data_IF_802068646866
#
_entry.id   IF_802068646866
#
_cell.length_a   1.000
_cell.length_b   1.000
_cell.length_c   1.000
_cell.angle_alpha   90.00
_cell.angle_beta   90.00
_cell.angle_gamma   90.00
#
_symmetry.space_group_name_H-M   'P 1'
#
loop_
_entity.id
_entity.type
_entity.pdbx_description
1 polymer ?
#
# COMPACT_ATOMS: atom_id res chain seq x y z
N UNK A 1 10.33 12.44 12.86
CA UNK A 1 10.64 12.54 11.66
C UNK A 1 11.41 10.70 11.01
N UNK A 2 12.33 10.71 11.28
CA UNK A 2 12.50 8.83 10.91
C UNK A 2 11.48 7.98 11.02
N UNK A 3 10.85 7.65 12.19
CA UNK A 3 9.55 6.72 11.99
C UNK A 3 8.33 7.26 11.12
N UNK A 4 8.22 8.65 10.89
CA UNK A 4 7.23 9.14 9.94
C UNK A 4 7.59 8.52 8.54
N UNK A 5 8.50 8.57 8.30
CA UNK A 5 9.62 8.13 6.63
C UNK A 5 9.79 6.97 6.40
N UNK A 6 10.15 5.91 7.97
CA UNK A 6 10.22 4.59 8.10
C UNK A 6 8.88 3.96 6.72
N UNK A 7 7.69 4.57 8.11
CA UNK A 7 6.49 4.09 7.75
C UNK A 7 5.71 4.17 6.15
N UNK A 8 6.24 5.88 5.62
CA UNK A 8 6.00 5.93 4.52
C UNK A 8 6.24 4.98 3.81
N UNK A 9 7.48 4.83 3.24
CA UNK A 9 8.48 4.58 2.72
C UNK A 9 8.35 2.73 2.77
N UNK A 10 7.91 1.91 3.49
CA UNK A 10 7.51 0.56 4.08
C UNK A 10 6.20 0.39 3.29
N UNK A 11 5.53 1.02 3.28
CA UNK A 11 4.46 1.14 2.54
C UNK A 11 4.25 1.20 0.93
N UNK A 12 4.69 2.50 0.77
CA UNK A 12 5.02 2.47 -1.18
C UNK A 12 6.01 1.17 -1.19
N UNK A 13 6.63 1.14 -0.41
CA UNK A 13 7.63 -0.34 -1.01
C UNK A 13 7.12 -1.66 -0.93
N UNK A 14 6.27 -2.03 -0.30
CA UNK A 14 5.38 -3.11 0.43
C UNK A 14 4.26 -2.87 -1.01
N UNK A 15 3.52 -2.78 -0.83
CA UNK A 15 2.64 -2.16 -1.97
C UNK A 15 3.13 -2.13 -3.57
N UNK A 16 4.10 -1.71 -3.56
CA UNK A 16 4.40 -1.83 -5.07
C UNK A 16 5.35 -3.06 -5.11
N UNK A 17 5.74 -3.64 -4.53
CA UNK A 17 6.64 -4.95 -4.76
C UNK A 17 5.72 -6.21 -4.57
N UNK A 18 4.53 -5.86 -3.81
CA UNK A 18 3.39 -6.71 -4.11
C UNK A 18 2.75 -6.79 -5.34
N UNK A 19 2.58 -5.70 -5.82
CA UNK A 19 1.73 -5.25 -7.31
C UNK A 19 2.84 -6.07 -8.05
N UNK A 20 4.50 -5.50 -8.35
CA UNK A 20 5.42 -5.99 -9.29
C UNK A 20 5.53 -8.02 -9.77
N UNK A 21 5.39 -8.20 -7.87
CA UNK A 21 5.31 -9.90 -7.30
C UNK A 21 4.37 -10.41 -8.31
N UNK A 22 2.96 -10.49 -8.20
CA UNK A 22 1.96 -10.31 -8.72
C UNK A 22 1.86 -10.31 -10.34
N UNK A 23 2.32 -9.79 -10.90
CA UNK A 23 2.68 -9.33 -12.01
C UNK A 23 3.56 -10.14 -12.72
N UNK A 24 4.62 -10.67 -12.05
CA UNK A 24 6.14 -11.31 -12.25
C UNK A 24 5.05 -12.84 -12.44
N UNK A 25 4.34 -13.05 -11.41
CA UNK A 25 3.98 -14.50 -11.04
C UNK A 25 2.79 -14.60 -12.33
N UNK A 26 2.00 -13.75 -12.95
CA UNK A 26 1.26 -13.99 -13.90
C UNK A 26 1.71 -13.94 -15.15
N UNK A 27 2.69 -13.62 -15.34
CA UNK A 27 3.83 -13.43 -16.97
C UNK A 27 4.42 -14.51 -16.77
N UNK A 28 4.72 -15.47 -15.60
CA UNK A 28 6.01 -16.17 -15.36
C UNK A 28 4.68 -18.11 -15.89
N UNK A 29 3.28 -17.22 -15.27
CA UNK A 29 2.22 -18.38 -15.73
C UNK A 29 1.67 -18.57 -16.64
N UNK A 30 1.13 -17.61 -17.32
CA UNK A 30 0.53 -17.34 -18.46
C UNK A 30 1.01 -16.55 -20.04
N UNK A 31 2.31 -15.86 -19.48
CA UNK A 31 3.12 -15.47 -20.51
C UNK A 31 2.49 -13.73 -20.07
N UNK A 32 3.70 -13.03 -21.17
CA UNK A 32 3.57 -11.53 -21.25
C UNK A 32 2.56 -11.37 -22.68
N UNK A 33 1.48 -11.40 -22.69
CA UNK A 33 0.23 -10.63 -23.95
C UNK A 33 -0.32 -9.61 -23.21
N UNK A 34 -1.25 -9.50 -23.94
CA UNK A 34 -2.19 -8.74 -24.06
C UNK A 34 -3.80 -8.67 -24.37
N UNK A 35 -3.95 -9.06 -25.77
CA UNK A 35 -4.61 -9.60 -26.61
C UNK A 35 -4.09 -10.73 -27.23
N UNK A 36 -5.20 -11.61 -26.67
CA UNK A 36 -5.29 -12.98 -27.82
C UNK A 36 -6.46 -13.15 -29.01
N UNK A 37 -6.13 -14.00 -30.08
CA UNK A 37 -6.57 -13.73 -31.33
C UNK A 37 -7.22 -15.03 -31.63
N UNK A 38 -8.25 -15.84 -32.02
CA UNK A 38 -8.14 -17.06 -32.64
C UNK A 38 -9.18 -16.82 -33.55
N UNK A 39 -8.87 -18.31 -34.22
CA UNK A 39 -8.98 -18.67 -35.43
C UNK A 39 -8.99 -17.77 -37.12
N UNK A 40 -7.23 -17.14 -36.76
CA UNK A 40 -6.54 -16.16 -37.21
C UNK A 40 -6.28 -17.20 -38.97
N UNK A 41 -6.32 -16.42 -39.94
CA UNK A 41 -5.74 -16.34 -41.47
C UNK A 41 -4.24 -15.96 -40.99
N UNK A 42 -3.37 -16.35 -42.11
CA UNK A 42 -2.10 -16.07 -42.29
C UNK A 42 -1.88 -14.42 -42.67
N UNK A 43 -3.06 -14.48 -43.45
CA UNK A 43 -2.95 -12.98 -44.37
C UNK A 43 -3.19 -12.00 -42.84
N UNK A 44 -4.21 -11.85 -41.89
CA UNK A 44 -4.38 -11.89 -40.83
C UNK A 44 -3.41 -11.28 -39.49
N UNK A 45 -2.63 -12.28 -39.38
CA UNK A 45 -1.26 -12.30 -38.69
C UNK A 45 -0.31 -11.70 -39.22
N UNK A 46 0.04 -11.32 -40.42
CA UNK A 46 0.78 -10.61 -40.79
C UNK A 46 0.77 -9.05 -40.75
N UNK A 47 -0.56 -8.86 -40.92
CA UNK A 47 -1.20 -7.50 -41.10
C UNK A 47 -0.89 -7.02 -39.40
N UNK A 48 -1.54 -8.30 -38.31
CA UNK A 48 -1.89 -7.77 -37.00
C UNK A 48 0.28 -7.64 -36.36
N UNK A 49 1.02 -8.23 -36.83
CA UNK A 49 2.57 -8.36 -36.71
C UNK A 49 3.08 -6.98 -37.28
N UNK A 50 2.57 -6.52 -37.93
CA UNK A 50 3.21 -5.03 -38.90
C UNK A 50 2.28 -4.07 -38.23
N UNK A 51 1.43 -4.20 -37.29
CA UNK A 51 0.22 -3.21 -37.06
C UNK A 51 1.20 -2.17 -35.90
N UNK A 52 0.94 -0.78 -35.65
CA UNK A 52 1.72 0.03 -34.65
C UNK A 52 1.55 -0.03 -33.38
N UNK A 53 2.59 -0.35 -32.26
CA UNK A 53 2.36 -0.28 -31.37
C UNK A 53 2.56 -2.12 -30.66
N UNK A 54 2.57 -2.71 -31.82
CA UNK A 54 3.47 -4.31 -31.65
C UNK A 54 4.40 -4.04 -30.84
N UNK A 55 4.96 -4.91 -30.08
CA UNK A 55 6.33 -5.00 -29.83
C UNK A 55 6.61 -6.76 -29.57
N UNK A 56 5.50 -7.69 -29.54
CA UNK A 56 6.15 -9.29 -29.91
C UNK A 56 4.66 -9.61 -30.18
N UNK A 57 4.74 -10.94 -30.74
CA UNK A 57 3.66 -12.15 -31.11
C UNK A 57 4.05 -13.24 -30.97
N UNK A 58 3.32 -13.89 -30.76
CA UNK A 58 3.38 -15.44 -30.23
C UNK A 58 2.08 -16.19 -30.63
N UNK A 59 2.75 -17.34 -32.03
CA UNK A 59 1.85 -18.15 -31.83
C UNK A 59 2.23 -19.78 -30.81
N UNK A 60 0.34 -19.60 -30.48
CA UNK A 60 0.35 -21.17 -29.52
C UNK A 60 -0.55 -21.58 -29.66
N UNK A 61 -0.72 -23.05 -30.03
CA UNK A 61 -1.19 -23.84 -30.26
C UNK A 61 -2.09 -24.10 -28.95
N UNK A 62 -3.26 -24.30 -28.89
CA UNK A 62 -4.25 -25.04 -27.69
C UNK A 62 -4.82 -25.83 -28.17
N UNK A 63 -5.10 -26.99 -27.80
CA UNK A 63 -5.63 -28.27 -28.36
C UNK A 63 -6.72 -27.96 -29.72
N UNK A 64 -5.35 -27.94 -30.66
CA UNK A 64 -5.95 -27.98 -31.67
C UNK A 64 -6.36 -27.01 -32.98
N UNK A 65 -6.19 -25.83 -31.86
CA UNK A 65 -6.53 -24.29 -32.17
C UNK A 65 -5.53 -23.27 -31.88
N UNK A 66 -5.33 -22.77 -32.95
CA UNK A 66 -3.73 -21.61 -32.99
C UNK A 66 -4.11 -20.62 -32.80
N UNK A 67 -3.69 -20.01 -31.34
CA UNK A 67 -3.55 -18.80 -30.66
C UNK A 67 -3.02 -17.98 -31.02
N UNK A 68 -3.05 -16.48 -31.45
CA UNK A 68 -2.49 -15.63 -31.78
C UNK A 68 -2.55 -14.42 -30.75
N UNK A 69 -1.37 -14.59 -29.67
CA UNK A 69 -0.72 -14.15 -28.99
C UNK A 69 -0.06 -12.53 -28.70
N UNK A 70 -0.69 -11.57 -28.80
CA UNK A 70 -0.30 -10.06 -29.13
C UNK A 70 -0.09 -9.35 -27.80
N UNK A 71 1.94 -8.91 -28.07
CA UNK A 71 2.22 -8.06 -26.79
C UNK A 71 2.69 -6.76 -26.88
N UNK A 72 1.50 -5.44 -26.71
CA UNK A 72 1.68 -4.40 -26.93
C UNK A 72 3.13 -3.73 -26.10
N UNK A 73 3.52 -2.34 -26.92
CA UNK A 73 4.39 -1.44 -26.74
C UNK A 73 4.25 -0.88 -25.12
N UNK A 74 2.91 0.13 -25.54
CA UNK A 74 1.97 0.44 -24.86
C UNK A 74 0.63 -0.93 -23.96
N UNK A 75 0.67 -1.17 -23.20
CA UNK A 75 -0.26 -2.16 -22.25
C UNK A 75 -1.41 -0.65 -22.66
N UNK A 76 -1.78 0.31 -21.71
CA UNK A 76 -2.84 1.47 -21.49
C UNK A 76 -3.61 1.42 -23.28
N UNK A 77 -2.95 1.16 -24.46
CA UNK A 77 -3.67 1.13 -25.61
C UNK A 77 -4.09 0.07 -26.32
N UNK A 78 -4.36 -0.90 -25.44
CA UNK A 78 -5.16 -2.30 -25.99
C UNK A 78 -6.37 -2.10 -26.12
N UNK A 79 -7.35 -1.43 -25.50
CA UNK A 79 -8.51 -1.08 -26.14
C UNK A 79 -8.65 -0.52 -27.70
N UNK A 80 -7.81 0.60 -27.75
CA UNK A 80 -7.79 1.11 -29.28
C UNK A 80 -7.34 0.26 -30.14
N UNK A 81 -6.39 -0.18 -29.46
CA UNK A 81 -5.32 -1.45 -30.91
C UNK A 81 -6.31 -2.09 -30.86
N UNK A 82 -7.27 -2.85 -30.30
CA UNK A 82 -7.95 -3.67 -30.59
C UNK A 82 -9.52 -3.19 -31.85
N UNK A 83 -9.81 -2.05 -31.20
CA UNK A 83 -10.44 -1.33 -32.25
C UNK A 83 -10.44 -0.76 -33.36
N UNK A 84 -9.24 -0.69 -33.41
CA UNK A 84 -8.28 -0.42 -34.87
C UNK A 84 -8.25 -1.54 -35.76
N UNK A 85 -7.78 -2.84 -35.48
CA UNK A 85 -7.19 -3.67 -35.68
C UNK A 85 -7.80 -4.54 -36.31
N UNK A 86 -8.80 -5.12 -35.10
CA UNK A 86 -9.58 -5.88 -34.64
C UNK A 86 -11.22 -6.12 -35.25
N UNK A 87 -11.86 -6.89 -36.25
CA UNK A 87 -13.39 -6.71 -36.59
C UNK A 87 -14.38 -7.44 -35.91
N UNK A 88 -15.48 -6.82 -35.87
CA UNK A 88 -16.40 -7.09 -34.96
C UNK A 88 -16.68 -9.04 -35.22
N UNK A 89 -16.57 -9.66 -36.24
CA UNK A 89 -16.10 -10.82 -36.49
C UNK A 89 -15.46 -11.72 -36.22
N UNK A 90 -14.15 -11.07 -35.55
CA UNK A 90 -12.58 -11.60 -35.23
C UNK A 90 -13.21 -12.23 -33.78
N UNK A 91 -13.08 -13.14 -33.59
CA UNK A 91 -13.31 -13.57 -31.94
C UNK A 91 -11.72 -13.33 -31.20
N UNK A 92 -11.23 -12.64 -30.18
CA UNK A 92 -10.55 -12.52 -29.58
C UNK A 92 -10.57 -12.34 -27.29
N UNK A 93 -9.58 -12.07 -26.78
CA UNK A 93 -9.78 -11.93 -25.57
C UNK A 93 -8.45 -11.02 -24.97
N UNK A 94 -9.23 -10.61 -24.15
CA UNK A 94 -7.94 -9.79 -23.55
C UNK A 94 -7.18 -10.40 -22.11
N UNK A 95 -6.12 -10.21 -22.15
CA UNK A 95 -6.02 -11.17 -20.75
C UNK A 95 -5.71 -9.79 -19.61
N UNK A 96 -7.52 -10.14 -19.29
CA UNK A 96 -8.11 -9.41 -18.36
C UNK A 96 -7.17 -10.02 -16.56
N UNK A 97 -6.75 -10.73 -16.34
CA UNK A 97 -5.96 -10.48 -15.27
C UNK A 97 -4.77 -10.07 -15.05
N UNK A 98 -3.94 -9.91 -16.03
CA UNK A 98 -2.85 -8.58 -16.57
C UNK A 98 -3.31 -6.99 -16.02
N UNK A 99 -4.20 -6.95 -17.10
CA UNK A 99 -4.40 -5.80 -17.19
C UNK A 99 -5.07 -5.30 -16.43
N UNK A 100 -5.75 -5.98 -15.67
CA UNK A 100 -6.75 -5.42 -13.96
C UNK A 100 -5.05 -5.10 -12.80
N UNK A 101 -3.86 -5.78 -12.98
CA UNK A 101 -3.01 -5.24 -11.98
C UNK A 101 -2.04 -4.40 -12.81
N UNK A 102 -2.21 -4.00 -14.28
CA UNK A 102 -1.58 -3.13 -14.82
C UNK A 102 -2.50 -1.61 -14.04
N UNK A 103 -3.82 -1.63 -14.26
CA UNK A 103 -4.60 -0.76 -13.62
C UNK A 103 -5.56 -0.61 -14.74
N UNK A 104 -5.52 -0.83 -15.98
CA UNK A 104 -6.05 -0.87 -17.71
C UNK A 104 -7.37 -1.61 -17.62
N UNK A 105 -7.71 -2.43 -16.69
CA UNK A 105 -9.22 -3.02 -17.05
C UNK A 105 -10.08 -2.07 -16.80
N UNK A 106 -11.08 -2.08 -18.12
CA UNK A 106 -12.41 -1.49 -18.13
C UNK A 106 -13.66 -1.32 -16.72
N UNK A 107 -13.27 -3.37 -16.33
CA UNK A 107 -14.16 -3.15 -15.32
C UNK A 107 -14.07 -2.66 -13.67
N UNK A 108 -13.13 -3.17 -13.10
CA UNK A 108 -12.19 -3.19 -11.63
C UNK A 108 -10.90 -2.86 -11.88
N UNK A 109 -10.17 -2.25 -11.64
CA UNK A 109 -8.90 -2.37 -11.60
C UNK A 109 -8.56 -2.61 -9.74
N UNK A 110 -7.97 -3.90 -9.43
CA UNK A 110 -7.31 -3.96 -8.35
C UNK A 110 -6.24 -3.05 -8.32
N UNK A 111 -5.64 -2.48 -8.65
CA UNK A 111 -4.24 -1.63 -9.19
C UNK A 111 -5.21 -0.63 -8.35
N UNK A 112 -6.24 0.03 -9.11
CA UNK A 112 -6.67 1.64 -7.90
C UNK A 112 -7.57 0.81 -6.50
N UNK A 113 -7.79 0.06 -5.99
CA UNK A 113 -8.08 -0.48 -5.27
C UNK A 113 -7.05 -0.52 -3.98
N UNK A 114 -5.88 -1.16 -4.54
CA UNK A 114 -4.74 -1.02 -3.72
C UNK A 114 -4.21 0.20 -3.52
N UNK A 115 -4.04 1.08 -4.68
CA UNK A 115 -3.82 2.87 -4.45
C UNK A 115 -4.54 3.21 -3.40
N UNK A 116 -5.97 3.18 -3.59
CA UNK A 116 -6.95 3.80 -2.71
C UNK A 116 -6.37 3.16 -1.53
N UNK A 117 -6.45 2.20 -0.96
CA UNK A 117 -6.06 1.76 0.35
C UNK A 117 -4.64 2.40 0.57
N UNK A 118 -3.71 2.39 0.29
CA UNK A 118 -2.32 3.08 -0.08
C UNK A 118 -2.48 4.48 0.45
N UNK A 119 -3.36 5.46 -0.01
CA UNK A 119 -3.75 7.00 -0.13
C UNK A 119 -4.58 6.82 1.32
N UNK A 120 -5.23 6.01 1.71
CA UNK A 120 -5.92 6.31 2.48
C UNK A 120 -4.87 5.95 3.96
N UNK A 121 -4.26 5.62 4.05
CA UNK A 121 -3.33 4.53 4.93
C UNK A 121 -2.19 5.89 5.02
N UNK A 122 -1.62 6.03 4.24
CA UNK A 122 -1.09 7.58 4.05
C UNK A 122 -1.49 8.53 4.44
N UNK A 123 -2.40 9.28 4.34
CA UNK A 123 -3.43 9.80 5.08
C UNK A 123 -3.15 9.69 6.50
N UNK A 124 -3.68 9.16 6.96
CA UNK A 124 -3.36 8.35 8.87
C UNK A 124 -2.09 8.58 8.96
N UNK A 125 -1.25 7.96 8.48
CA UNK A 125 0.54 8.28 8.89
C UNK A 125 0.55 9.65 8.68
N UNK A 126 0.18 10.51 7.48
CA UNK A 126 0.18 11.44 7.59
C UNK A 126 -0.21 12.82 8.27
N UNK A 127 -1.51 12.32 8.88
CA UNK A 127 -1.93 13.05 10.65
C UNK A 127 -1.10 12.51 11.65
N UNK A 128 -1.08 11.66 11.62
CA UNK A 128 0.00 11.21 12.82
C UNK A 128 0.95 11.58 12.93
N UNK A 129 1.94 12.10 12.02
CA UNK A 129 3.16 11.85 11.48
C UNK A 129 3.32 13.68 11.95
N UNK A 130 2.46 14.42 11.41
CA UNK A 130 2.14 16.07 11.56
C UNK A 130 2.14 16.33 13.20
N UNK A 131 1.23 15.98 13.59
CA UNK A 131 1.12 16.16 14.69
C UNK A 131 2.33 15.72 16.01
N UNK A 132 3.03 14.38 15.70
CA UNK A 132 4.34 14.30 16.67
C UNK A 132 5.28 15.12 16.39
N UNK A 133 5.58 15.73 15.09
CA UNK A 133 6.48 16.32 14.95
C UNK A 133 6.31 18.02 15.26
N UNK A 134 5.03 18.63 14.83
CA UNK A 134 4.61 20.00 15.28
C UNK A 134 4.69 19.79 17.10
N UNK A 135 4.42 18.90 17.72
CA UNK A 135 4.48 18.54 19.21
C UNK A 135 6.17 18.84 19.81
N UNK A 136 7.01 17.81 18.67
CA UNK A 136 8.67 18.18 19.63
C UNK A 136 9.04 19.58 18.99
N UNK A 137 8.82 20.03 17.72
CA UNK A 137 8.84 21.84 17.39
C UNK A 137 8.50 22.55 18.08
N UNK A 138 7.55 22.41 18.67
CA UNK A 138 6.39 23.38 19.77
C UNK A 138 7.40 23.63 20.88
N UNK A 139 7.98 22.24 21.20
CA UNK A 139 8.65 22.33 22.46
C UNK A 139 9.70 22.89 22.79
N UNK A 140 10.73 22.43 21.17
CA UNK A 140 11.64 22.75 21.17
C UNK A 140 11.68 24.12 21.20
N UNK A 141 10.99 25.00 20.22
CA UNK A 141 10.64 26.81 20.27
C UNK A 141 10.31 26.85 21.59
N UNK A 142 9.37 26.34 22.22
CA UNK A 142 8.82 26.83 23.47
C UNK A 142 10.46 27.24 24.77
N UNK A 143 11.68 26.22 24.37
CA UNK A 143 12.26 25.81 25.23
C UNK A 143 13.42 27.13 25.17
N UNK A 144 13.88 27.25 23.59
CA UNK A 144 14.57 28.27 23.03
C UNK A 144 13.91 29.91 23.20
N UNK A 145 12.62 29.86 23.72
CA UNK A 145 11.81 31.52 23.30
C UNK A 145 12.71 32.21 24.29
N UNK A 146 13.42 32.51 24.79
CA UNK A 146 14.60 33.59 25.06
C UNK A 146 15.82 33.73 24.42
N UNK A 147 16.24 33.19 23.87
CA UNK A 147 17.48 33.20 22.98
C UNK A 147 16.31 33.97 21.69
N UNK A 148 15.40 33.54 21.31
CA UNK A 148 14.77 34.05 19.68
C UNK A 148 14.15 35.38 20.24
N UNK A 149 14.00 35.53 22.04
CA UNK A 149 13.77 36.70 22.08
C UNK A 149 15.20 37.53 22.38
N UNK A 150 15.75 37.49 22.35
CA UNK A 150 17.07 38.22 22.26
C UNK A 150 17.57 38.75 20.74
N UNK A 151 17.13 37.98 20.01
CA UNK A 151 17.34 38.27 18.27
C UNK A 151 16.80 38.65 17.99
N UNK A 152 15.32 39.24 18.59
CA UNK A 152 14.36 40.12 18.12
C UNK A 152 14.72 41.41 18.66
N UNK A 153 15.33 41.30 20.06
CA UNK A 153 15.94 42.71 20.20
C UNK A 153 17.00 43.54 19.82
N UNK A 154 17.84 42.38 19.05
CA UNK A 154 19.10 42.91 18.47
C UNK A 154 18.72 43.22 17.09
N UNK A 155 17.11 43.04 16.51
CA UNK A 155 16.57 43.28 15.43
C UNK A 155 16.07 42.80 14.27
N UNK A 156 16.41 41.44 14.87
CA UNK A 156 15.77 39.98 13.85
C UNK A 156 14.72 40.28 13.67
N UNK A 157 14.13 40.00 12.35
CA UNK A 157 12.68 40.48 11.97
C UNK A 157 11.88 38.82 11.94
N UNK A 158 10.43 38.80 11.91
CA UNK A 158 9.75 37.87 12.10
C UNK A 158 9.80 36.80 11.22
N UNK A 159 10.58 37.27 9.94
CA UNK A 159 10.81 36.62 8.38
C UNK A 159 12.00 35.49 9.18
N UNK A 160 12.97 36.19 9.56
CA UNK A 160 14.58 35.82 10.18
C UNK A 160 13.98 34.52 11.19
N UNK A 161 13.55 34.82 12.40
CA UNK A 161 12.79 33.82 13.40
C UNK A 161 12.23 32.80 12.47
N UNK A 162 11.32 32.73 11.68
CA UNK A 162 10.26 31.77 10.80
C UNK A 162 11.48 31.21 10.40
N UNK A 163 12.27 31.77 9.29
CA UNK A 163 13.81 30.97 8.64
C UNK A 163 14.46 30.07 9.34
N UNK A 164 14.85 30.57 10.98
CA UNK A 164 15.83 29.97 11.44
C UNK A 164 15.18 28.28 11.81
N UNK A 165 13.74 28.62 12.16
CA UNK A 165 13.29 27.15 12.83
C UNK A 165 12.41 26.49 11.02
N UNK A 166 12.20 26.53 10.23
CA UNK A 166 12.16 26.16 9.09
C UNK A 166 13.53 25.90 8.40
N UNK A 167 15.15 26.84 8.80
CA UNK A 167 16.26 25.66 8.47
C UNK A 167 16.74 24.41 9.48
N UNK A 168 16.18 24.97 10.34
CA UNK A 168 16.64 23.72 12.09
C UNK A 168 15.61 22.35 11.74
N UNK A 169 14.41 22.47 10.88
CA UNK A 169 13.41 21.53 10.28
C UNK A 169 13.82 20.68 9.27
N UNK A 170 14.54 21.52 7.91
CA UNK A 170 14.89 21.10 7.12
C UNK A 170 16.53 20.28 7.39
N UNK A 171 17.70 20.95 7.80
CA UNK A 171 18.79 20.37 8.27
C UNK A 171 18.84 19.03 8.74
N UNK A 172 17.50 18.76 10.59
CA UNK A 172 16.63 17.81 10.86
C UNK A 172 16.38 16.96 9.30
N UNK A 173 15.45 17.18 8.86
CA UNK A 173 14.99 16.35 7.86
C UNK A 173 16.13 16.12 6.75
N UNK A 174 17.18 16.26 5.89
CA UNK A 174 17.95 15.90 5.83
C UNK A 174 18.90 14.56 6.13
N UNK A 175 19.37 14.63 7.01
CA UNK A 175 19.41 13.65 8.40
C UNK A 175 18.57 12.40 8.13
N UNK A 176 17.15 12.93 8.71
CA UNK A 176 16.42 11.80 9.32
C UNK A 176 15.73 10.68 7.60
N UNK A 177 15.61 11.92 6.76
CA UNK A 177 14.80 11.31 5.81
C UNK A 177 15.89 10.04 5.04
N UNK A 178 17.03 9.86 4.93
CA UNK A 178 17.84 9.16 4.34
C UNK A 178 17.69 7.80 5.28
N UNK A 179 17.67 7.97 6.44
CA UNK A 179 17.64 7.09 7.36
C UNK A 179 16.42 6.50 7.62
N UNK A 180 15.38 7.33 7.57
CA UNK A 180 14.04 6.57 7.70
C UNK A 180 13.43 5.65 5.91
N UNK A 181 14.66 6.01 5.21
CA UNK A 181 14.14 5.40 3.82
C UNK A 181 14.97 4.15 4.09
N UNK A 182 16.20 3.78 4.25
CA UNK A 182 17.20 2.61 4.93
C UNK A 182 16.24 2.12 5.47
N UNK A 183 16.03 2.30 6.67
CA UNK A 183 15.29 1.73 7.91
C UNK A 183 14.11 0.70 7.43
N UNK A 184 12.95 1.86 6.19
CA UNK A 184 11.99 1.31 5.49
C UNK A 184 12.47 0.06 4.61
N UNK A 185 13.09 0.37 3.57
CA UNK A 185 13.61 -0.31 2.89
C UNK A 185 13.72 -1.98 3.64
N UNK A 186 14.89 -1.92 4.30
CA UNK A 186 14.92 -2.93 5.48
C UNK A 186 13.76 -3.29 6.08
N UNK A 187 12.76 -2.27 6.58
CA UNK A 187 11.81 -3.02 7.56
C UNK A 187 10.78 -3.63 6.03
N UNK A 188 10.93 -3.27 4.67
CA UNK A 188 9.64 -4.00 3.21
C UNK A 188 10.50 -5.50 3.45
N UNK A 189 11.49 -5.35 2.93
CA UNK A 189 12.36 -6.67 3.16
C UNK A 189 11.81 -7.64 3.76
N UNK A 190 12.35 -7.40 5.03
CA UNK A 190 11.65 -7.97 6.32
C UNK A 190 10.09 -9.17 5.97
N UNK A 191 9.39 -7.82 6.15
CA UNK A 191 8.11 -7.82 5.73
C UNK A 191 7.55 -8.62 4.75
N UNK A 192 8.75 -8.64 3.32
CA UNK A 192 8.21 -9.85 2.46
C UNK A 192 8.22 -11.01 2.75
N UNK A 193 9.79 -10.90 3.57
CA UNK A 193 10.10 -12.50 3.04
C UNK A 193 9.24 -13.23 4.27
N UNK A 194 9.04 -12.69 5.10
CA UNK A 194 7.88 -13.01 6.31
C UNK A 194 6.32 -13.39 5.97
N UNK A 195 5.99 -12.99 5.20
CA UNK A 195 4.78 -12.87 4.29
C UNK A 195 4.69 -13.86 3.30
N UNK A 196 5.86 -13.99 2.25
CA UNK A 196 5.90 -14.88 1.44
C UNK A 196 6.45 -16.09 1.98
N UNK A 197 6.70 -16.59 2.98
CA UNK A 197 7.36 -17.78 3.84
C UNK A 197 5.64 -17.90 4.17
N UNK A 198 5.15 -16.95 5.01
CA UNK A 198 3.50 -17.46 5.65
C UNK A 198 2.64 -17.77 4.12
N UNK A 199 2.23 -16.83 3.52
CA UNK A 199 1.35 -17.25 1.91
C UNK A 199 2.25 -18.31 1.31
N UNK A 200 2.62 -18.71 1.24
CA UNK A 200 3.48 -20.05 0.53
C UNK A 200 2.81 -21.60 1.52
N UNK A 201 2.88 -20.73 2.77
CA UNK A 201 2.37 -22.46 3.86
C UNK A 201 0.85 -22.57 3.54
N UNK A 202 0.52 -21.55 3.44
CA UNK A 202 -1.44 -21.04 3.25
C UNK A 202 -1.66 -21.31 2.05
N UNK A 203 -1.03 -20.86 0.94
CA UNK A 203 -2.22 -21.08 -0.28
C UNK A 203 -0.99 -22.25 -0.86
N UNK A 204 -0.20 -23.06 -0.37
CA UNK A 204 0.69 -24.18 -0.83
C UNK A 204 0.75 -23.63 -2.56
N UNK A 205 1.42 -22.49 -2.40
CA UNK A 205 1.89 -21.85 -3.59
C UNK A 205 3.03 -20.66 -3.29
N UNK A 206 4.22 -21.30 -4.08
CA UNK A 206 5.48 -21.20 -3.90
C UNK A 206 5.52 -19.41 -4.74
N UNK A 207 4.78 -18.46 -4.19
CA UNK A 207 5.05 -17.12 -4.77
C UNK A 207 6.20 -16.44 -3.69
N UNK A 208 7.38 -16.40 -4.72
CA UNK A 208 8.58 -15.27 -4.68
C UNK A 208 7.92 -14.27 -4.30
N UNK A 209 8.01 -13.84 -3.62
CA UNK A 209 7.86 -12.04 -3.22
C UNK A 209 8.91 -11.71 -3.20
N UNK A 210 9.51 -10.60 -3.71
CA UNK A 210 11.15 -9.99 -4.12
C UNK A 210 10.62 -8.23 -3.71
N UNK A 211 11.75 -8.16 -3.24
CA UNK A 211 11.78 -6.64 -3.10
C UNK A 211 11.87 -5.69 -4.24
N UNK A 212 10.84 -5.23 -4.61
CA UNK A 212 11.45 -4.08 -6.08
C UNK A 212 11.98 -2.66 -5.59
N UNK A 213 12.64 -2.30 -6.11
CA UNK A 213 13.41 -0.93 -5.52
C UNK A 213 13.00 -0.62 -6.57
N UNK A 214 11.97 1.00 -6.69
CA UNK A 214 11.71 1.73 -7.65
C UNK A 214 12.51 2.91 -7.12
N UNK A 215 13.73 3.59 -7.54
CA UNK A 215 14.46 4.88 -7.21
C UNK A 215 13.08 6.00 -7.41
N UNK A 216 12.21 5.90 -8.46
CA UNK A 216 10.75 7.25 -8.32
C UNK A 216 10.19 7.09 -7.36
N UNK A 217 10.02 5.96 -6.23
CA UNK A 217 9.32 6.00 -5.48
C UNK A 217 10.20 6.34 -4.29
N UNK A 218 11.15 5.88 -3.78
CA UNK A 218 12.25 6.64 -2.73
C UNK A 218 12.23 8.14 -2.77
N UNK A 219 12.09 8.74 -4.37
CA UNK A 219 12.16 10.24 -4.46
C UNK A 219 10.64 10.97 -4.00
N UNK A 220 9.92 10.14 -4.55
CA UNK A 220 8.25 10.17 -4.03
C UNK A 220 8.17 10.52 -2.40
N UNK A 221 8.73 9.56 -1.95
CA UNK A 221 9.01 9.36 -0.40
C UNK A 221 10.07 10.23 0.18
N UNK A 222 11.04 10.46 -0.43
CA UNK A 222 11.87 11.84 0.15
C UNK A 222 10.86 13.04 0.00
N UNK A 223 10.27 13.36 -0.90
CA UNK A 223 9.45 14.59 -1.52
C UNK A 223 8.81 14.86 -0.16
N UNK A 224 7.73 13.30 -0.05
CA UNK A 224 6.80 13.58 0.68
C UNK A 224 7.18 13.25 2.59
N UNK A 225 8.59 13.07 2.75
CA UNK A 225 9.28 13.34 4.21
C UNK A 225 9.48 14.77 3.81
N UNK A 226 10.03 15.34 3.15
CA UNK A 226 10.33 16.82 3.47
C UNK A 226 8.82 17.82 3.12
N UNK A 227 7.98 17.44 3.19
CA UNK A 227 6.59 18.30 3.04
C UNK A 227 6.00 18.12 4.09
N UNK A 228 5.89 16.85 4.87
CA UNK A 228 5.50 16.64 5.84
C UNK A 228 6.56 17.49 7.39
N UNK A 229 7.87 17.79 7.30
CA UNK A 229 8.47 17.99 7.65
C UNK A 229 8.13 19.70 7.88
N UNK A 230 7.79 20.26 6.86
CA UNK A 230 7.41 21.33 6.73
C UNK A 230 6.18 21.79 7.11
N UNK A 231 5.38 20.99 6.93
CA UNK A 231 3.86 21.27 7.41
C UNK A 231 4.00 21.31 9.00
N UNK A 232 4.71 20.70 9.37
CA UNK A 232 4.84 20.25 10.88
C UNK A 232 5.47 21.00 11.86
N UNK A 233 6.03 21.80 11.12
CA UNK A 233 7.31 23.04 11.84
C UNK A 233 6.81 24.52 11.09
N UNK A 234 5.56 24.74 10.71
CA UNK A 234 5.02 25.67 10.19
C UNK A 234 3.85 26.87 10.89
N UNK A 235 3.51 25.69 11.68
CA UNK A 235 2.78 26.37 12.88
C UNK A 235 3.70 27.04 14.06
N UNK A 236 4.67 25.86 14.42
CA UNK A 236 5.67 26.47 15.50
C UNK A 236 6.40 27.63 15.34
N UNK A 237 7.07 27.77 13.99
CA UNK A 237 7.94 28.69 13.58
C UNK A 237 7.09 29.81 13.65
N UNK A 238 5.58 29.82 12.78
CA UNK A 238 4.59 31.05 12.70
C UNK A 238 4.38 31.52 14.96
N UNK A 239 4.28 30.57 15.08
CA UNK A 239 4.38 31.32 16.79
C UNK A 239 5.88 31.38 17.77
N UNK A 240 6.96 30.81 16.80
CA UNK A 240 8.09 31.71 17.44
C UNK A 240 7.96 33.11 16.91
N UNK A 241 7.78 33.58 15.70
CA UNK A 241 7.86 34.86 14.97
C UNK A 241 7.16 35.73 15.86
N UNK A 242 5.90 35.33 16.69
CA UNK A 242 5.22 36.40 17.08
C UNK A 242 5.30 36.42 18.53
N UNK A 243 6.63 35.80 19.45
CA UNK A 243 7.09 36.49 20.58
C UNK A 243 7.01 37.94 20.96
N UNK A 244 6.56 38.74 21.62
CA UNK A 244 6.98 40.09 22.21
C UNK A 244 7.64 39.84 23.31
N UNK A 245 8.55 40.48 23.09
CA UNK A 245 9.99 40.91 23.29
C UNK A 245 9.47 41.20 24.83
N UNK A 246 8.38 42.50 25.21
CA UNK A 246 8.33 42.79 26.57
C UNK A 246 7.93 41.51 27.50
N UNK A 247 6.80 40.41 27.03
CA UNK A 247 5.98 39.80 27.74
C UNK A 247 6.70 38.73 28.44
N UNK A 248 7.99 38.41 27.58
CA UNK A 248 9.14 37.23 27.77
C UNK A 248 10.00 37.44 28.72
N UNK A 249 10.85 39.00 28.73
CA UNK A 249 11.45 39.68 29.76
C UNK A 249 11.50 40.05 31.16
N UNK A 250 9.96 39.80 31.13
CA UNK A 250 8.81 40.06 32.69
C UNK A 250 8.62 38.40 33.24
N UNK A 251 8.61 37.30 32.34
CA UNK A 251 8.43 36.60 33.26
C UNK A 251 6.67 36.12 33.30
N UNK A 252 6.06 37.42 32.95
CA UNK A 252 4.70 36.77 32.85
C UNK A 252 4.56 36.00 31.85
N UNK A 253 4.52 34.59 32.21
CA UNK A 253 3.24 33.90 31.82
C UNK A 253 2.17 33.61 32.60
N UNK A 254 1.08 34.34 31.72
CA UNK A 254 -0.24 34.91 32.49
C UNK A 254 -0.30 34.47 33.39
N UNK A 255 -0.34 35.39 34.29
CA UNK A 255 -1.18 34.51 35.59
C UNK A 255 -2.83 34.00 35.49
N UNK A 256 -2.84 33.22 35.32
CA UNK A 256 -4.39 33.03 35.69
C UNK A 256 -4.88 33.19 36.84
N UNK A 257 -5.75 34.46 36.97
CA UNK A 257 -6.43 33.94 38.36
C UNK A 257 -7.21 33.13 38.70
N UNK A 258 -7.22 32.10 39.27
CA UNK A 258 -7.50 31.16 39.70
C UNK A 258 -8.57 31.27 40.91
N UNK A 259 -9.87 31.09 40.77
CA UNK A 259 -10.56 30.97 42.18
C UNK A 259 -10.35 30.10 42.47
N UNK A 260 -10.14 30.39 43.77
CA UNK A 260 -10.13 29.23 45.03
C UNK A 260 -11.25 28.78 45.29
N UNK A 261 -11.66 27.33 44.67
CA UNK A 261 -12.76 26.59 45.19
C UNK A 261 -12.50 25.26 46.23
N UNK A 262 -12.98 25.28 47.11
CA UNK A 262 -12.73 24.37 48.19
C UNK A 262 -12.24 22.96 48.12
N UNK A 263 -11.35 22.96 49.19
CA UNK A 263 -10.11 21.58 48.97
C UNK A 263 -10.93 20.73 49.61
N UNK A 264 -11.32 19.44 48.79
CA UNK A 264 -11.57 18.41 48.82
C UNK A 264 -10.99 17.32 47.95
N UNK A 265 -9.95 17.96 47.28
CA UNK A 265 -8.74 16.46 46.62
C UNK A 265 -7.11 16.79 46.90
N UNK A 266 -6.51 15.56 46.86
CA UNK A 266 -5.09 15.68 47.15
C UNK A 266 -4.73 17.05 46.13
N UNK A 267 -3.11 17.59 46.98
CA UNK A 267 -2.59 18.91 46.53
C UNK A 267 -1.83 18.41 44.65
N UNK A 268 -1.95 17.02 44.63
CA UNK A 268 -1.53 16.49 43.20
C UNK A 268 -2.27 16.61 42.01
N UNK A 269 -3.69 16.13 42.59
CA UNK A 269 -5.09 16.21 41.35
C UNK A 269 -5.14 17.60 41.48
N UNK A 270 -5.14 18.67 42.28
CA UNK A 270 -4.93 20.00 41.90
C UNK A 270 -4.29 20.75 40.85
N UNK A 271 -2.92 20.59 41.25
CA UNK A 271 -1.96 20.59 40.43
C UNK A 271 -1.87 19.74 38.74
N UNK A 272 -2.07 19.05 38.44
CA UNK A 272 -2.09 17.84 37.34
C UNK A 272 -3.47 18.81 36.68
N UNK A 273 -4.56 19.37 37.17
CA UNK A 273 -5.89 19.44 36.57
C UNK A 273 -5.57 20.75 35.95
N UNK A 274 -4.64 21.77 36.94
CA UNK A 274 -3.84 23.18 36.51
C UNK A 274 -3.26 22.90 35.49
N UNK A 275 -2.32 22.02 35.49
CA UNK A 275 -1.37 22.17 34.42
C UNK A 275 -1.91 21.84 32.95
N UNK A 276 -3.08 20.23 32.98
CA UNK A 276 -3.73 20.27 31.77
C UNK A 276 -4.85 20.99 31.46
N UNK A 277 -5.42 22.41 32.23
CA UNK A 277 -5.94 23.67 31.53
C UNK A 277 -4.98 24.49 31.23
N UNK A 278 -3.82 24.76 31.89
CA UNK A 278 -2.91 25.66 31.05
C UNK A 278 -2.46 25.55 29.62
N UNK A 279 -2.05 24.01 29.19
CA UNK A 279 -1.94 23.40 28.00
C UNK A 279 -2.57 22.75 27.06
N UNK A 280 -4.12 23.22 27.35
CA UNK A 280 -5.24 22.62 26.90
C UNK A 280 -5.20 22.34 24.96
N UNK A 281 -4.65 22.58 24.68
CA UNK A 281 -3.53 22.47 22.96
C UNK A 281 -3.29 21.20 22.96
N UNK A 282 -2.01 21.27 23.59
CA UNK A 282 -0.95 20.03 23.73
C UNK A 282 -1.48 18.99 24.10
N UNK A 283 -2.35 18.75 24.90
CA UNK A 283 -2.73 17.57 25.80
C UNK A 283 -4.15 17.25 24.58
N UNK A 284 -4.99 18.21 24.61
CA UNK A 284 -5.80 17.93 23.28
C UNK A 284 -4.80 17.03 22.11
N UNK A 285 -3.88 17.66 21.66
CA UNK A 285 -3.17 16.94 20.64
C UNK A 285 -2.61 15.60 20.67
N UNK A 286 -2.50 15.50 22.03
CA UNK A 286 -1.86 13.95 22.25
C UNK A 286 -2.55 13.41 22.57
N UNK A 287 -3.79 13.30 23.32
CA UNK A 287 -5.27 12.43 23.22
C UNK A 287 -5.54 11.82 21.77
N UNK A 288 -5.86 13.23 21.28
CA UNK A 288 -6.25 12.91 19.83
C UNK A 288 -5.36 11.88 19.25
N UNK A 289 -4.20 12.12 19.43
CA UNK A 289 -3.25 10.76 18.48
C UNK A 289 -2.89 10.14 19.07
N UNK A 290 -3.13 9.86 20.60
CA UNK A 290 -3.37 8.41 21.14
C UNK A 290 -4.51 7.72 20.92
N UNK A 291 -5.87 8.41 20.73
CA UNK A 291 -7.00 8.05 20.36
C UNK A 291 -7.04 7.16 18.53
N UNK A 292 -6.43 7.82 18.05
CA UNK A 292 -5.93 7.39 16.68
C UNK A 292 -5.38 6.14 16.27
N UNK A 293 -4.36 5.91 17.27
CA UNK A 293 -3.66 4.93 17.39
C UNK A 293 -4.01 4.04 18.10
N UNK A 294 -4.70 4.16 19.17
CA UNK A 294 -5.65 2.86 19.23
C UNK A 294 -7.17 2.63 18.44
N UNK A 295 -7.72 3.42 17.82
CA UNK A 295 -8.31 3.11 16.37
C UNK A 295 -7.56 2.42 15.63
N UNK A 296 -6.79 3.20 15.21
CA UNK A 296 -5.81 1.94 14.23
C UNK A 296 -5.70 0.67 14.64
N UNK A 297 -4.99 0.62 15.66
CA UNK A 297 -4.71 -0.60 16.49
C UNK A 297 -5.59 -1.55 16.32
N UNK A 298 -7.13 -1.34 16.69
CA UNK A 298 -8.50 -2.23 17.17
C UNK A 298 -9.02 -2.48 15.38
N UNK A 299 -8.54 -1.30 14.59
CA UNK A 299 -9.05 -1.53 13.28
C UNK A 299 -8.38 -3.00 12.53
N UNK A 300 -7.00 -2.72 13.05
CA UNK A 300 -6.29 -3.71 11.73
C UNK A 300 -6.72 -5.01 12.36
N UNK A 301 -6.78 -4.74 13.59
CA UNK A 301 -6.96 -6.20 14.39
C UNK A 301 -8.29 -6.91 13.94
N UNK A 302 -9.64 -6.16 14.17
CA UNK A 302 -10.50 -6.28 13.56
C UNK A 302 -10.66 -6.58 12.04
N UNK A 303 -10.14 -5.90 11.22
CA UNK A 303 -9.63 -6.40 9.98
C UNK A 303 -9.25 -7.83 9.59
N UNK A 304 -8.29 -8.05 10.58
CA UNK A 304 -7.18 -9.57 10.47
C UNK A 304 -8.18 -10.19 11.16
N UNK A 305 -9.03 -10.28 12.33
CA UNK A 305 -10.36 -10.73 12.20
C UNK A 305 -10.88 -11.67 11.63
N UNK A 306 -11.62 -10.32 10.48
CA UNK A 306 -12.41 -10.72 9.81
C UNK A 306 -11.85 -11.51 8.44
N UNK A 307 -11.09 -11.06 8.23
CA UNK A 307 -10.12 -11.77 7.07
C UNK A 307 -9.93 -13.48 7.40
N UNK A 308 -9.46 -13.34 8.78
CA UNK A 308 -9.28 -15.13 8.92
C UNK A 308 -10.89 -15.95 8.87
N UNK A 309 -11.90 -15.22 9.52
CA UNK A 309 -13.33 -16.09 9.40
C UNK A 309 -13.53 -15.94 8.01
N UNK A 310 -13.41 -15.44 7.22
CA UNK A 310 -13.38 -15.04 5.52
C UNK A 310 -12.98 -16.09 4.93
N UNK A 311 -11.51 -16.59 4.81
CA UNK A 311 -11.22 -17.91 4.64
C UNK A 311 -11.37 -18.71 5.12
N UNK A 312 -11.90 -18.84 6.56
CA UNK A 312 -12.55 -20.33 6.95
C UNK A 312 -13.82 -20.72 6.08
N UNK A 313 -14.08 -19.49 5.92
CA UNK A 313 -15.64 -19.78 5.85
C UNK A 313 -15.41 -19.87 4.18
N UNK A 314 -14.77 -19.36 3.25
CA UNK A 314 -14.37 -19.84 2.06
C UNK A 314 -14.27 -21.65 2.14
N UNK A 315 -13.18 -21.94 2.66
CA UNK A 315 -12.54 -23.30 2.46
C UNK A 315 -13.63 -24.56 3.33
N UNK A 316 -14.58 -23.47 4.47
CA UNK A 316 -15.79 -24.70 4.57
C UNK A 316 -16.90 -24.43 3.23
N UNK A 317 -16.79 -23.77 2.73
CA UNK A 317 -17.73 -23.92 1.45
C UNK A 317 -17.59 -24.28 0.14
N UNK A 318 -16.19 -24.82 0.16
CA UNK A 318 -15.41 -25.62 -0.63
C UNK A 318 -15.11 -26.85 0.05
N UNK A 319 -16.50 -27.88 -0.93
CA UNK A 319 -17.08 -29.10 -0.30
C UNK A 319 -16.14 -29.92 -0.40
N UNK A 320 -15.31 -29.70 -0.17
CA UNK A 320 -13.39 -30.83 -0.81
C UNK A 320 -12.41 -30.54 -0.31
N UNK A 321 -11.39 -31.27 0.07
CA UNK A 321 -10.25 -31.35 1.11
C UNK A 321 -9.12 -31.14 0.13
N UNK A 322 -9.02 -31.84 -1.15
CA UNK A 322 -8.20 -31.57 -2.24
C UNK A 322 -8.53 -31.57 -3.58
N UNK A 323 -8.20 -30.73 -4.81
CA UNK A 323 -8.17 -30.32 -5.65
C UNK A 323 -7.50 -30.35 -6.30
N UNK A 324 -7.43 -31.65 -7.75
CA UNK A 324 -6.53 -31.77 -8.56
C UNK A 324 -7.17 -30.98 -9.88
N UNK A 325 -6.20 -30.52 -10.71
CA UNK A 325 -6.42 -30.11 -11.91
C UNK A 325 -5.70 -30.43 -13.11
N UNK A 326 -6.60 -31.48 -13.92
CA UNK A 326 -5.98 -32.13 -15.04
C UNK A 326 -6.83 -31.65 -16.25
N UNK A 327 -6.08 -31.79 -17.40
CA UNK A 327 -6.51 -31.37 -18.86
C UNK A 327 -6.76 -32.87 -19.07
N UNK A 328 -7.76 -33.70 -19.09
CA UNK A 328 -8.31 -34.58 -20.18
C UNK A 328 -10.14 -34.54 -20.62
N UNK A 329 -9.71 -35.36 -21.77
CA UNK A 329 -11.31 -35.41 -22.06
C UNK A 329 -12.03 -36.12 -21.32
N UNK A 330 -13.12 -35.33 -21.23
CA UNK A 330 -14.43 -36.58 -20.36
C UNK A 330 -15.15 -37.67 -21.28
N UNK A 331 -14.41 -38.76 -20.71
CA UNK A 331 -14.67 -39.91 -21.12
C UNK A 331 -14.13 -40.89 -21.94
N UNK A 332 -12.73 -40.16 -21.81
CA UNK A 332 -11.76 -40.76 -22.28
C UNK A 332 -11.37 -42.27 -21.20
N UNK A 333 -10.73 -43.28 -21.98
CA UNK A 333 -9.94 -44.24 -20.92
C UNK A 333 -9.12 -43.90 -19.67
N UNK A 334 -8.77 -42.77 -20.01
CA UNK A 334 -7.44 -42.39 -19.39
C UNK A 334 -8.39 -41.55 -18.47
N UNK A 335 -9.15 -40.94 -18.60
CA UNK A 335 -10.33 -40.31 -16.97
C UNK A 335 -10.93 -41.39 -16.61
N UNK A 336 -10.90 -42.73 -16.94
CA UNK A 336 -12.21 -43.39 -16.16
C UNK A 336 -10.94 -44.20 -15.08
N UNK A 337 -9.94 -44.64 -16.00
CA UNK A 337 -8.67 -44.91 -15.56
C UNK A 337 -7.99 -44.22 -13.85
N UNK A 338 -7.69 -42.72 -14.24
CA UNK A 338 -7.70 -42.17 -13.34
C UNK A 338 -8.48 -42.11 -12.11
N UNK A 339 -9.61 -41.40 -12.23
CA UNK A 339 -10.94 -41.53 -11.22
C UNK A 339 -11.38 -43.12 -10.59
N UNK A 340 -10.87 -44.34 -11.15
CA UNK A 340 -10.98 -45.14 -10.66
C UNK A 340 -9.32 -45.49 -9.45
N UNK A 341 -8.35 -44.78 -10.22
CA UNK A 341 -7.28 -45.11 -9.57
C UNK A 341 -7.15 -44.04 -8.33
N UNK A 342 -7.65 -43.23 -8.25
CA UNK A 342 -8.01 -41.96 -7.28
C UNK A 342 -9.08 -42.58 -6.14
N UNK A 343 -9.96 -43.07 -7.09
CA UNK A 343 -11.18 -43.61 -5.67
C UNK A 343 -10.66 -44.79 -4.81
N UNK A 344 -9.73 -45.50 -5.65
CA UNK A 344 -9.05 -46.43 -4.46
C UNK A 344 -8.03 -46.29 -3.76
N UNK A 345 -7.58 -45.52 -3.46
CA UNK A 345 -6.67 -44.63 -2.47
C UNK A 345 -7.56 -44.78 -0.90
N UNK A 346 -6.58 -45.63 0.10
CA UNK A 346 -7.28 -45.32 1.31
C UNK A 346 -6.78 -44.20 1.80
N UNK A 347 -8.28 -43.20 2.43
CA UNK A 347 -8.05 -41.89 2.92
C UNK A 347 -8.59 -40.98 2.21
N UNK A 348 -9.52 -41.92 1.09
CA UNK A 348 -10.78 -40.51 0.17
C UNK A 348 -12.05 -41.69 0.45
N UNK A 349 -12.97 -41.12 0.67
CA UNK A 349 -14.37 -40.80 1.36
C UNK A 349 -15.12 -41.04 -0.09
N UNK A 350 -14.83 -39.37 -0.98
CA UNK A 350 -15.34 -38.90 -1.98
C UNK A 350 -14.95 -38.38 -2.84
N UNK A 351 -14.89 -38.84 -4.39
CA UNK A 351 -14.63 -38.56 -5.35
C UNK A 351 -15.67 -37.44 -6.25
N UNK A 352 -15.11 -36.31 -6.27
CA UNK A 352 -16.25 -35.59 -7.11
C UNK A 352 -15.51 -34.98 -8.43
N UNK A 353 -16.16 -34.90 -9.54
CA UNK A 353 -15.60 -33.64 -10.81
C UNK A 353 -16.21 -32.71 -10.85
N UNK A 354 -16.01 -31.95 -11.81
CA UNK A 354 -16.68 -30.40 -12.07
C UNK A 354 -15.88 -30.05 -13.49
N UNK A 355 -16.44 -29.69 -14.59
CA UNK A 355 -15.82 -28.91 -15.90
C UNK A 355 -16.25 -27.38 -15.56
N UNK A 356 -14.65 -26.86 -15.80
CA UNK A 356 -14.75 -25.10 -15.58
C UNK A 356 -15.45 -24.19 -16.81
N UNK A 357 -15.15 -25.27 -18.34
CA UNK A 357 -15.55 -24.71 -19.39
C UNK A 357 -16.14 -26.40 -20.51
N UNK A 358 -17.23 -26.58 -21.24
CA UNK A 358 -17.31 -27.19 -21.90
C UNK A 358 -16.63 -27.86 -22.70
N UNK A 359 -15.58 -27.87 -23.33
CA UNK A 359 -14.16 -28.24 -23.66
C UNK A 359 -12.97 -28.51 -23.18
N UNK A 360 -12.47 -28.11 -22.47
CA UNK A 360 -10.95 -28.74 -21.83
C UNK A 360 -10.50 -28.08 -20.44
N UNK A 361 -11.39 -28.32 -19.27
CA UNK A 361 -10.89 -28.22 -17.83
C UNK A 361 -11.95 -29.63 -17.57
N UNK A 362 -11.30 -30.57 -16.75
CA UNK A 362 -11.81 -31.28 -15.83
C UNK A 362 -10.89 -30.96 -14.64
N UNK A 363 -11.37 -30.98 -13.60
CA UNK A 363 -11.24 -30.83 -11.91
C UNK A 363 -12.02 -32.29 -11.19
N UNK A 364 -11.03 -33.14 -10.69
CA UNK A 364 -11.02 -34.33 -9.54
C UNK A 364 -11.21 -33.57 -8.30
N UNK A 365 -12.16 -33.32 -7.68
CA UNK A 365 -12.42 -33.55 -6.04
C UNK A 365 -12.25 -34.11 -5.27
N UNK A 366 -11.46 -34.26 -4.68
CA UNK A 366 -11.58 -35.10 -3.46
C UNK A 366 -11.36 -34.97 -1.85
#
# INVERSE_FOLDING_TARGET
IVLSVLMVCTIFTLLNSMLDSAIDSIIEKDGNWHIAVYNTTAEQIADLEAAEGVLSTQMISIDENDVFRITLKNPGEVYEFASRYLSETTEYSYHTELLSYLGISQSESIKSLIMGIAAALLLIIAVGAISLIYNAFAISVSERTKELGLLSSIGATQKDIRTIVYSEALLLGTVAIPIGIVLGLLTSWALLDIFGAYMGKVLYVNIGMRLHINGWLLMITAIFGYLLVLLSAGVPARAASKISIIGNLKGEKGVMKVKCSNFTSSAENLLAKRTIKREKKAFRAITFSLAISIFLFVSANAFSLYMLSFVEAERKNIGYDLRMNYSMEFGTKEFDELYSFVKSQDGIDEVGWFAESPSHFHSVLL
#
